data_IF_800244970090
#
_entry.id   IF_800244970090
#
_cell.length_a   1.000
_cell.length_b   1.000
_cell.length_c   1.000
_cell.angle_alpha   90.00
_cell.angle_beta   90.00
_cell.angle_gamma   90.00
#
_symmetry.space_group_name_H-M   'P 1'
#
loop_
_entity.id
_entity.type
_entity.pdbx_description
1 polymer ?
#
# COMPACT_ATOMS: atom_id res chain seq x y z
N UNK A 1 -2.11 15.44 12.08
CA UNK A 1 -2.13 14.33 11.61
C UNK A 1 -0.92 13.80 11.17
N UNK A 2 -0.49 12.66 11.56
CA UNK A 2 1.18 12.19 11.57
C UNK A 2 1.10 11.64 10.23
N UNK A 3 2.40 11.72 9.26
CA UNK A 3 2.40 11.05 8.05
C UNK A 3 1.44 9.49 8.17
N UNK A 4 1.86 8.45 9.47
CA UNK A 4 1.21 7.03 9.13
C UNK A 4 -0.42 7.25 9.24
N UNK A 5 -1.06 8.64 9.77
CA UNK A 5 -2.37 8.30 9.57
C UNK A 5 -3.12 8.79 8.40
N UNK A 6 -1.87 9.90 7.50
CA UNK A 6 -2.38 10.11 6.13
C UNK A 6 -2.04 9.15 5.23
N UNK A 7 -1.48 7.69 5.19
CA UNK A 7 -1.02 7.03 4.18
C UNK A 7 -2.02 6.20 4.55
N UNK A 8 -2.33 5.66 5.76
CA UNK A 8 -3.24 4.83 6.37
C UNK A 8 -4.73 5.47 5.48
N UNK A 9 -5.49 6.63 5.97
CA UNK A 9 -6.21 7.41 5.49
C UNK A 9 -6.34 7.27 3.69
N UNK A 10 -5.13 7.24 3.15
CA UNK A 10 -5.49 7.58 2.15
C UNK A 10 -5.76 6.03 1.38
N UNK A 11 -5.32 5.17 1.65
CA UNK A 11 -4.92 3.27 1.48
C UNK A 11 -6.73 3.07 1.21
N UNK A 12 -7.56 3.83 2.61
CA UNK A 12 -8.92 3.37 2.87
C UNK A 12 -9.92 4.26 1.52
N UNK A 13 -9.51 5.38 1.20
CA UNK A 13 -10.09 6.07 0.27
C UNK A 13 -9.91 5.65 -1.26
N UNK A 14 -8.58 5.01 -1.31
CA UNK A 14 -8.26 5.12 -2.80
C UNK A 14 -7.40 3.37 -3.24
N UNK A 15 -7.70 2.67 -2.33
CA UNK A 15 -7.46 1.16 -2.38
C UNK A 15 -5.98 0.66 -2.32
N UNK A 16 -5.42 0.04 -3.12
CA UNK A 16 -4.27 -0.63 -3.46
C UNK A 16 -3.65 1.00 -4.15
N UNK A 17 -2.18 1.25 -3.80
CA UNK A 17 -1.65 1.93 -4.56
C UNK A 17 -0.12 1.72 -4.62
N UNK A 18 0.62 2.35 -5.34
CA UNK A 18 1.86 2.29 -5.28
C UNK A 18 2.94 3.07 -4.32
N UNK A 19 3.94 2.43 -4.31
CA UNK A 19 4.85 3.17 -3.44
C UNK A 19 4.96 4.46 -3.85
N UNK A 20 5.22 4.71 -5.55
CA UNK A 20 5.38 5.94 -5.83
C UNK A 20 4.43 6.77 -5.65
N UNK A 21 3.15 6.62 -5.96
CA UNK A 21 2.18 7.35 -5.66
C UNK A 21 1.94 7.91 -4.36
N UNK A 22 2.05 7.08 -3.18
CA UNK A 22 2.09 7.29 -1.71
C UNK A 22 2.85 8.38 -1.78
N UNK A 23 3.80 8.44 -2.12
CA UNK A 23 5.19 9.64 -1.96
C UNK A 23 4.79 10.63 -2.55
N UNK A 24 4.39 10.96 -3.72
CA UNK A 24 3.55 11.86 -4.47
C UNK A 24 2.11 12.67 -3.40
N UNK A 25 1.11 11.85 -3.65
CA UNK A 25 -0.25 12.38 -3.71
C UNK A 25 0.00 12.48 -2.08
N UNK A 26 0.81 11.72 -1.34
CA UNK A 26 0.79 11.97 0.46
C UNK A 26 1.60 12.72 0.78
N UNK A 27 3.02 13.21 0.10
CA UNK A 27 3.85 14.03 0.66
C UNK A 27 4.38 13.59 1.36
N UNK A 28 4.93 12.36 1.85
CA UNK A 28 5.45 11.65 2.44
C UNK A 28 6.91 10.80 2.19
N UNK A 29 7.45 11.27 3.19
CA UNK A 29 9.06 10.69 3.17
C UNK A 29 9.13 9.30 3.93
N UNK A 30 10.16 8.56 2.68
CA UNK A 30 9.86 7.35 3.31
C UNK A 30 9.07 6.28 3.85
N UNK A 31 8.27 6.18 2.32
CA UNK A 31 6.96 5.25 2.70
C UNK A 31 7.34 4.35 2.79
N UNK A 32 8.15 3.26 2.80
CA UNK A 32 8.78 2.56 2.81
C UNK A 32 8.92 2.03 4.41
N UNK A 33 9.53 2.76 4.93
CA UNK A 33 9.88 3.11 6.72
C UNK A 33 8.53 3.31 7.07
N UNK A 34 7.84 4.15 7.14
CA UNK A 34 6.67 4.11 7.69
C UNK A 34 5.44 3.19 7.53
N UNK A 35 5.26 2.36 6.40
CA UNK A 35 4.59 1.32 5.84
C UNK A 35 5.31 -0.25 6.78
N UNK A 36 6.33 0.19 6.99
CA UNK A 36 6.96 -0.96 8.64
C UNK A 36 6.68 -0.68 9.15
N UNK A 37 6.97 0.63 9.83
CA UNK A 37 6.12 0.57 11.23
C UNK A 37 4.89 0.20 11.56
N UNK A 38 3.76 1.02 10.47
CA UNK A 38 2.42 0.66 10.62
C UNK A 38 2.10 -1.18 10.43
N UNK A 39 3.24 -2.23 10.14
CA UNK A 39 2.89 -3.30 9.76
C UNK A 39 3.53 -3.71 10.88
N UNK A 40 4.31 -3.24 11.80
CA UNK A 40 4.96 -3.75 13.10
C UNK A 40 3.99 -3.34 14.05
N UNK A 41 3.24 -2.62 14.08
CA UNK A 41 2.11 -2.12 14.67
C UNK A 41 1.02 -3.00 14.39
N UNK A 42 0.48 -3.53 13.82
CA UNK A 42 -0.51 -4.88 13.87
C UNK A 42 -1.20 -4.34 12.56
N UNK A 43 -1.20 -3.28 11.84
CA UNK A 43 -2.39 -2.73 10.88
C UNK A 43 -2.00 -3.68 9.82
N UNK A 44 -3.36 -3.93 9.08
CA UNK A 44 -3.19 -5.06 8.36
C UNK A 44 -3.17 -4.63 6.70
N UNK A 45 -1.98 -4.48 6.57
CA UNK A 45 -1.01 -3.86 5.42
C UNK A 45 -0.63 -5.16 4.42
N UNK A 46 -1.11 -5.29 3.44
CA UNK A 46 -0.28 -6.13 2.52
C UNK A 46 0.21 -5.49 1.76
N UNK A 47 1.37 -5.89 1.53
CA UNK A 47 2.96 -5.74 0.35
C UNK A 47 2.82 -6.84 -0.56
N UNK A 48 2.73 -6.10 -2.10
CA UNK A 48 2.76 -6.75 -3.20
C UNK A 48 3.95 -5.70 -3.88
N UNK A 49 4.82 -7.00 -4.45
CA UNK A 49 6.16 -6.39 -5.53
C UNK A 49 5.63 -7.24 -7.09
N UNK A 50 5.27 -6.05 -8.13
CA UNK A 50 4.81 -6.31 -9.29
C UNK A 50 5.65 -5.96 -9.92
N UNK A 51 6.12 -6.99 -11.68
CA UNK A 51 7.02 -6.42 -12.15
C UNK A 51 6.37 -5.55 -13.36
N UNK A 52 6.58 -4.50 -13.42
CA UNK A 52 5.85 -3.79 -14.54
C UNK A 52 6.89 -2.85 -15.64
N UNK A 53 6.75 -2.86 -16.54
CA UNK A 53 7.54 -1.90 -17.53
C UNK A 53 7.67 -0.41 -17.23
N UNK A 54 8.29 0.45 -17.15
CA UNK A 54 9.03 1.66 -17.19
C UNK A 54 8.01 2.19 -18.39
N UNK A 55 9.00 3.32 -18.59
CA UNK A 55 8.66 4.33 -19.38
C UNK A 55 9.68 4.06 -20.60
N UNK A 56 10.22 3.33 -20.40
CA UNK A 56 11.56 3.08 -21.28
C UNK A 56 11.41 1.53 -22.01
N UNK A 57 10.20 0.97 -21.63
CA UNK A 57 9.83 -0.49 -21.49
C UNK A 57 10.80 -1.49 -20.89
N UNK A 58 11.89 -1.10 -20.07
CA UNK A 58 12.50 -1.67 -19.07
C UNK A 58 11.69 -2.52 -17.99
N UNK A 59 11.46 -3.36 -17.66
CA UNK A 59 10.79 -4.08 -16.39
C UNK A 59 11.59 -3.70 -14.91
N UNK A 60 10.66 -3.50 -13.94
CA UNK A 60 11.69 -3.04 -13.06
C UNK A 60 10.03 -3.67 -11.93
N UNK A 61 10.35 -3.89 -10.50
CA UNK A 61 9.72 -4.01 -9.38
C UNK A 61 9.09 -2.89 -8.76
N UNK A 62 7.93 -2.74 -8.74
CA UNK A 62 7.09 -1.90 -8.31
C UNK A 62 6.20 -2.65 -7.01
N UNK A 63 6.52 -1.91 -6.20
CA UNK A 63 5.87 -2.68 -4.65
C UNK A 63 4.59 -1.23 -4.47
N UNK A 64 3.62 -2.17 -3.96
CA UNK A 64 1.99 -1.52 -3.85
C UNK A 64 2.02 -2.13 -2.82
N UNK A 65 0.82 -0.77 -1.77
CA UNK A 65 0.24 -1.18 -0.71
C UNK A 65 -1.30 -1.13 -0.70
N UNK A 66 -1.90 -1.73 0.62
CA UNK A 66 -3.33 -2.04 0.22
C UNK A 66 -3.82 -1.92 1.98
N UNK A 67 -4.82 -1.72 2.47
CA UNK A 67 -5.12 -2.36 3.18
C UNK A 67 -5.82 -3.68 3.16
N UNK A 68 -6.16 -4.30 4.20
CA UNK A 68 -7.09 -5.97 4.21
C UNK A 68 -7.98 -5.31 4.87
N UNK A 69 -8.83 -4.91 4.12
CA UNK A 69 -10.22 -4.61 5.04
C UNK A 69 -10.59 -6.29 5.78
N UNK A 70 -11.68 -6.38 6.74
CA UNK A 70 -12.89 -6.86 6.97
C UNK A 70 -13.40 -7.76 5.86
N UNK A 71 -14.05 -6.97 5.21
CA UNK A 71 -14.81 -6.87 4.38
C UNK A 71 -14.18 -8.01 3.28
N UNK A 72 -13.24 -7.78 2.87
CA UNK A 72 -12.30 -8.65 1.93
C UNK A 72 -11.66 -9.47 2.58
N UNK A 73 -11.57 -9.84 3.62
CA UNK A 73 -11.24 -11.43 4.36
C UNK A 73 -12.30 -11.79 4.36
N UNK A 74 -13.18 -11.35 4.68
CA UNK A 74 -14.90 -12.27 4.62
C UNK A 74 -15.17 -12.82 2.87
N UNK A 75 -14.84 -12.25 2.53
CA UNK A 75 -15.10 -12.43 0.71
C UNK A 75 -14.30 -13.79 0.17
N UNK A 76 -12.94 -13.76 0.98
CA UNK A 76 -12.29 -14.59 0.74
C UNK A 76 -12.67 -15.75 1.22
N UNK A 77 -13.07 -15.90 2.40
CA UNK A 77 -13.54 -16.69 3.28
C UNK A 77 -14.45 -17.36 2.68
N UNK A 78 -15.64 -16.51 2.20
CA UNK A 78 -16.89 -16.90 1.26
C UNK A 78 -17.02 -17.42 0.43
N UNK A 79 -15.80 -17.16 -0.78
CA UNK A 79 -15.33 -17.84 -1.83
C UNK A 79 -14.91 -19.02 -2.07
N UNK A 80 -14.26 -19.55 -0.41
CA UNK A 80 -13.57 -20.29 -0.43
C UNK A 80 -14.71 -21.62 0.29
#
# INVERSE_FOLDING_TARGET
>A
MNQRDILLAYLRTHGRTSCADLERYCDVRSVTARMGELIRKGEPIQKTKVLEPDSRGKFRHVTYYALASVSAQRDLFQAS
#
